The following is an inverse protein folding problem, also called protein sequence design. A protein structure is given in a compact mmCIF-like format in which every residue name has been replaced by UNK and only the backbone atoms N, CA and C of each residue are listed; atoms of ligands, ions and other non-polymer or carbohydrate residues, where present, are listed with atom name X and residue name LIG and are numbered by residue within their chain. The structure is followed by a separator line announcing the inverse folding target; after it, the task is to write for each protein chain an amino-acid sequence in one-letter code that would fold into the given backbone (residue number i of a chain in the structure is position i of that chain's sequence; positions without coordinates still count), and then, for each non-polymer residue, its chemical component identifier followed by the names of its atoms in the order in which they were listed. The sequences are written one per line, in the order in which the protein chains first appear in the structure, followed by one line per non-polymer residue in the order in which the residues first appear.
data_IF_264490041541
#
_entry.id   IF_264490041541
#
_cell.length_a   1.000
_cell.length_b   1.000
_cell.length_c   1.000
_cell.angle_alpha   90.00
_cell.angle_beta   90.00
_cell.angle_gamma   90.00
#
_symmetry.space_group_name_H-M   'P 1'
#
loop_
_entity.id
_entity.type
_entity.pdbx_description
1 polymer ?
#
# COMPACT_ATOMS: atom_id res chain seq x y z
N UNK A 1 6.15 25.32 16.29
CA UNK A 1 7.56 26.33 15.80
C UNK A 1 8.16 25.64 15.59
N UNK A 2 8.16 25.08 14.06
CA UNK A 2 8.87 23.30 13.38
C UNK A 2 10.41 23.96 13.40
N UNK A 3 11.46 22.68 13.40
CA UNK A 3 12.94 22.74 12.72
C UNK A 3 12.59 21.30 12.19
N UNK A 4 12.54 21.00 11.14
CA UNK A 4 13.12 19.50 10.16
C UNK A 4 14.62 19.32 10.39
N UNK A 5 14.54 17.89 11.40
CA UNK A 5 15.89 16.90 10.67
C UNK A 5 15.38 16.48 9.39
N UNK A 6 15.51 16.02 8.15
CA UNK A 6 15.95 15.34 7.80
C UNK A 6 17.53 14.71 7.61
N UNK A 7 17.15 13.22 8.44
CA UNK A 7 18.61 12.47 8.61
C UNK A 7 18.24 11.38 6.72
N UNK A 8 18.84 11.86 5.95
CA UNK A 8 19.11 11.24 5.05
C UNK A 8 20.49 10.55 5.26
N UNK A 9 20.40 9.11 5.66
CA UNK A 9 21.78 8.44 6.26
C UNK A 9 21.35 7.74 4.73
N UNK A 10 22.86 7.55 3.90
CA UNK A 10 22.07 6.63 2.50
C UNK A 10 22.71 4.73 3.13
N UNK A 11 21.45 4.32 3.13
CA UNK A 11 21.74 2.95 2.67
C UNK A 11 19.79 3.13 2.40
N UNK A 12 19.23 2.06 1.10
CA UNK A 12 18.16 1.79 0.74
C UNK A 12 17.47 1.11 2.10
N UNK A 13 17.46 0.93 3.37
CA UNK A 13 17.40 0.02 4.51
C UNK A 13 16.60 1.07 5.24
N UNK A 14 15.36 1.01 5.13
CA UNK A 14 13.67 1.70 6.21
C UNK A 14 14.28 0.52 7.87
N UNK A 15 13.57 1.43 8.39
CA UNK A 15 13.51 0.79 9.91
C UNK A 15 13.33 -0.30 9.72
N UNK A 16 12.37 -0.72 9.40
CA UNK A 16 11.84 -2.20 8.96
C UNK A 16 10.93 -3.07 8.20
N UNK A 17 11.24 -4.07 7.59
CA UNK A 17 9.80 -4.72 6.41
C UNK A 17 9.59 -5.85 7.74
N UNK A 18 7.72 -5.51 8.09
CA UNK A 18 6.94 -6.45 8.23
C UNK A 18 6.04 -7.04 7.41
N UNK A 19 6.97 -8.32 7.27
CA UNK A 19 6.11 -9.06 5.91
C UNK A 19 5.28 -10.24 6.53
N UNK A 20 5.26 -10.96 8.02
CA UNK A 20 4.55 -11.76 8.59
C UNK A 20 3.31 -11.18 9.53
N UNK A 21 2.09 -12.01 9.35
CA UNK A 21 1.35 -11.81 10.89
C UNK A 21 2.02 -11.78 12.08
N UNK A 22 1.79 -10.73 12.87
CA UNK A 22 2.06 -10.60 14.32
C UNK A 22 3.17 -10.22 14.52
N UNK A 23 4.38 -9.59 13.12
CA UNK A 23 5.91 -9.22 13.67
C UNK A 23 5.49 -7.38 14.18
N UNK A 24 5.95 -7.68 14.89
CA UNK A 24 5.83 -6.06 15.58
C UNK A 24 7.92 -5.91 15.78
N UNK A 25 7.98 -4.79 15.42
CA UNK A 25 9.27 -3.97 16.25
C UNK A 25 9.14 -2.54 16.60
N UNK A 26 10.20 -2.66 17.15
CA UNK A 26 9.97 -1.35 18.52
C UNK A 26 10.84 -0.02 17.60
N UNK A 27 9.88 0.71 17.03
CA UNK A 27 10.80 2.08 16.52
C UNK A 27 11.59 3.16 16.88
N UNK A 28 10.84 3.29 18.72
CA UNK A 28 11.03 4.16 19.52
C UNK A 28 11.19 4.02 20.79
N UNK A 29 12.30 4.24 21.66
CA UNK A 29 12.63 3.26 22.91
C UNK A 29 12.15 3.94 23.85
N UNK A 30 11.49 3.79 24.83
CA UNK A 30 10.87 4.74 26.20
C UNK A 30 12.43 4.64 26.60
N UNK A 31 12.71 6.22 27.58
CA UNK A 31 13.68 6.82 28.78
C UNK A 31 13.77 5.61 29.87
N UNK A 32 14.99 5.84 30.57
CA UNK A 32 14.92 4.50 31.83
C UNK A 32 14.44 5.40 32.75
N UNK A 33 13.97 4.89 33.59
CA UNK A 33 13.43 4.91 35.04
C UNK A 33 14.46 5.94 35.72
N UNK A 34 13.87 6.62 36.56
CA UNK A 34 14.88 8.11 37.41
C UNK A 34 14.92 6.57 38.95
N UNK A 35 16.07 7.03 38.91
CA UNK A 35 16.50 6.24 40.80
C UNK A 35 15.66 6.97 41.75
N UNK A 36 15.14 6.00 42.51
CA UNK A 36 14.24 6.78 43.74
C UNK A 36 15.32 6.62 44.83
N UNK A 37 14.76 7.45 46.12
CA UNK A 37 15.99 8.25 47.10
C UNK A 37 16.43 7.21 47.75
N UNK A 38 16.26 5.69 47.65
CA UNK A 38 16.52 4.05 48.40
C UNK A 38 17.72 3.61 47.49
N UNK A 39 17.99 4.10 46.63
CA UNK A 39 19.23 3.95 45.44
C UNK A 39 19.97 4.72 46.13
N UNK A 40 19.97 6.01 46.78
CA UNK A 40 20.91 6.62 47.07
C UNK A 40 21.48 6.59 48.88
N UNK A 41 20.92 5.57 49.68
CA UNK A 41 20.94 5.44 50.65
C UNK A 41 21.93 4.84 50.86
N UNK A 42 23.09 5.43 52.06
CA UNK A 42 24.76 5.20 52.46
C UNK A 42 24.59 4.95 54.40
N UNK A 43 25.75 4.52 54.54
CA UNK A 43 25.44 4.38 56.11
C UNK A 43 25.86 5.83 56.60
N UNK A 44 26.37 6.66 55.80
CA UNK A 44 26.28 8.17 56.32
C UNK A 44 25.15 8.63 56.07
N UNK A 45 24.19 8.18 55.01
CA UNK A 45 22.77 9.10 54.88
C UNK A 45 21.87 7.81 54.68
N UNK A 46 21.18 7.68 55.89
CA UNK A 46 19.87 6.31 55.93
C UNK A 46 19.00 7.56 55.04
N UNK A 47 18.19 8.62 55.26
CA UNK A 47 17.45 9.03 54.39
C UNK A 47 17.34 10.07 53.44
N UNK A 48 18.05 9.92 52.22
CA UNK A 48 18.47 10.92 51.28
C UNK A 48 17.03 11.31 51.09
N UNK A 49 17.12 12.89 50.45
CA UNK A 49 16.12 13.80 50.05
C UNK A 49 15.93 13.82 48.47
N UNK A 50 16.95 13.01 47.72
CA UNK A 50 17.66 13.21 46.30
C UNK A 50 17.07 11.90 45.84
N UNK A 51 16.43 12.13 44.47
CA UNK A 51 16.20 11.58 43.57
C UNK A 51 16.78 11.58 42.20
N UNK A 52 16.76 10.95 41.18
CA UNK A 52 17.34 11.12 39.60
C UNK A 52 15.63 11.24 38.72
N UNK A 53 15.62 12.18 38.19
CA UNK A 53 14.31 12.10 36.93
C UNK A 53 14.58 10.66 36.24
N UNK A 54 13.85 10.75 35.48
CA UNK A 54 13.89 9.65 34.43
C UNK A 54 14.59 10.29 32.93
N UNK A 55 14.81 9.33 32.31
CA UNK A 55 15.70 10.21 30.96
C UNK A 55 14.46 10.18 29.80
N UNK A 56 14.53 10.85 28.93
CA UNK A 56 13.04 11.18 28.04
C UNK A 56 13.79 9.68 26.99
N UNK A 57 12.58 9.60 26.50
CA UNK A 57 12.98 8.62 25.29
C UNK A 57 13.15 8.93 24.51
N UNK A 58 13.11 8.01 22.89
CA UNK A 58 13.21 8.22 22.20
C UNK A 58 11.92 9.16 21.09
N UNK A 59 12.35 10.51 20.37
CA UNK A 59 11.34 10.69 19.53
C UNK A 59 11.45 10.74 17.97
N UNK A 60 10.61 10.19 17.25
CA UNK A 60 10.70 9.99 15.58
C UNK A 60 9.73 9.91 15.15
N UNK A 61 10.25 10.63 13.81
CA UNK A 61 8.90 10.97 13.39
C UNK A 61 9.25 9.52 12.41
N UNK A 62 8.21 8.64 12.00
CA UNK A 62 8.14 7.42 10.74
C UNK A 62 6.95 7.76 10.09
N UNK A 63 7.82 7.11 8.25
CA UNK A 63 6.88 7.07 7.41
C UNK A 63 6.80 5.72 7.20
N UNK A 64 5.28 5.36 7.08
CA UNK A 64 4.89 4.24 7.15
C UNK A 64 4.63 3.82 5.68
N UNK A 65 5.02 3.07 5.14
CA UNK A 65 4.94 2.83 3.24
C UNK A 65 4.55 1.14 3.25
N UNK A 66 3.21 1.07 3.04
CA UNK A 66 2.81 -0.18 2.71
C UNK A 66 2.85 -0.75 1.98
N UNK A 67 3.44 -2.08 1.45
CA UNK A 67 3.75 -3.16 0.59
C UNK A 67 2.53 -3.40 -0.11
N UNK A 68 1.23 -2.47 0.04
CA UNK A 68 -0.18 -2.90 -0.39
C UNK A 68 -0.29 -2.90 -2.00
N UNK A 69 -1.21 -3.90 -2.49
CA UNK A 69 -0.72 -4.15 -4.07
C UNK A 69 -2.41 -4.35 -4.64
N UNK A 70 -3.37 -3.14 -4.05
CA UNK A 70 -4.43 -3.69 -4.22
C UNK A 70 -5.07 -4.59 -3.64
N UNK A 71 -6.55 -4.30 -2.70
CA UNK A 71 -6.99 -5.19 -2.55
C UNK A 71 -8.28 -5.35 -4.03
N UNK A 72 -8.62 -4.42 -5.09
CA UNK A 72 -9.13 -4.61 -6.27
C UNK A 72 -8.59 -3.90 -7.45
N UNK A 73 -8.69 -4.88 -8.41
CA UNK A 73 -8.05 -4.13 -9.71
C UNK A 73 -9.34 -3.79 -10.40
N UNK A 74 -9.25 -2.75 -11.39
CA UNK A 74 -10.54 -2.55 -12.21
C UNK A 74 -9.57 -2.71 -13.77
N UNK A 75 -10.74 -3.32 -14.45
CA UNK A 75 -10.60 -3.63 -15.47
C UNK A 75 -11.53 -3.09 -16.80
N UNK A 76 -10.42 -3.34 -18.06
CA UNK A 76 -12.05 -3.59 -18.81
C UNK A 76 -11.59 -2.36 -20.23
N UNK A 77 -12.23 -1.94 -21.16
CA UNK A 77 -11.87 -1.69 -22.29
C UNK A 77 -10.86 -0.55 -22.28
N UNK A 78 -9.75 -0.09 -23.09
CA UNK A 78 -9.07 1.80 -22.87
C UNK A 78 -10.10 2.37 -23.24
N UNK A 79 -10.12 3.62 -22.43
CA UNK A 79 -11.05 5.15 -22.99
C UNK A 79 -12.67 4.70 -22.06
N UNK A 80 -12.58 3.36 -21.50
CA UNK A 80 -14.09 3.23 -20.30
C UNK A 80 -14.19 3.60 -19.79
N UNK A 81 -13.44 4.54 -19.25
CA UNK A 81 -13.27 5.59 -17.81
C UNK A 81 -12.71 4.92 -16.41
N UNK A 82 -12.25 3.85 -16.58
CA UNK A 82 -11.47 3.23 -15.50
C UNK A 82 -10.84 4.74 -14.60
N UNK A 83 -9.88 5.32 -15.10
CA UNK A 83 -9.09 6.30 -14.02
C UNK A 83 -9.94 7.70 -13.44
N UNK A 84 -11.65 7.25 -14.02
CA UNK A 84 -12.61 8.29 -14.31
C UNK A 84 -13.44 7.78 -12.49
N UNK A 85 -13.46 6.33 -12.35
CA UNK A 85 -14.15 5.53 -11.91
C UNK A 85 -13.37 5.30 -10.21
N UNK A 86 -12.05 5.27 -10.38
CA UNK A 86 -10.85 5.06 -9.45
C UNK A 86 -10.84 6.40 -8.90
N UNK A 87 -10.79 7.89 -9.79
CA UNK A 87 -10.81 8.77 -8.77
C UNK A 87 -11.79 9.30 -8.23
N UNK A 88 -12.92 9.25 -8.81
CA UNK A 88 -14.37 9.52 -8.22
C UNK A 88 -14.62 8.39 -6.67
N UNK A 89 -14.43 7.00 -6.69
CA UNK A 89 -14.32 6.04 -5.67
C UNK A 89 -13.70 6.58 -4.69
N UNK A 90 -12.20 6.93 -5.05
CA UNK A 90 -10.94 7.15 -4.10
C UNK A 90 -11.33 8.64 -2.91
N UNK A 91 -11.32 8.35 -1.84
CA UNK A 91 -11.33 8.88 -0.68
C UNK A 91 -9.95 10.51 -0.79
N UNK A 92 -9.27 9.63 -1.61
CA UNK A 92 -7.80 10.38 -1.71
C UNK A 92 -7.52 10.91 -2.85
N UNK A 93 -6.85 11.64 -3.09
CA UNK A 93 -6.39 11.61 -4.84
C UNK A 93 -5.87 10.57 -4.96
N UNK A 94 -6.20 10.19 -5.70
CA UNK A 94 -5.27 9.06 -6.29
C UNK A 94 -3.66 9.07 -6.38
N UNK A 95 -2.93 8.70 -6.27
CA UNK A 95 -2.08 8.39 -6.21
C UNK A 95 -0.86 7.25 -7.06
N UNK A 96 -0.05 7.69 -8.03
CA UNK A 96 1.08 7.23 -9.04
C UNK A 96 1.79 6.35 -8.20
N UNK A 97 1.56 5.46 -8.21
CA UNK A 97 2.86 4.12 -7.06
C UNK A 97 3.73 3.78 -7.94
N UNK A 98 5.43 4.63 -7.64
CA UNK A 98 6.24 4.28 -8.71
C UNK A 98 6.78 3.03 -7.79
N UNK A 99 6.60 1.46 -8.22
CA UNK A 99 7.36 0.30 -7.95
C UNK A 99 8.49 0.22 -8.79
N UNK A 100 9.61 -0.26 -7.95
CA UNK A 100 10.68 -0.84 -8.73
C UNK A 100 10.58 -1.66 -10.02
N UNK A 101 9.76 -2.65 -9.99
CA UNK A 101 9.66 -3.56 -10.58
C UNK A 101 8.28 -3.02 -11.86
N UNK A 102 7.88 -1.93 -11.91
CA UNK A 102 6.88 -1.37 -13.14
C UNK A 102 7.27 -0.79 -14.04
N UNK A 103 6.93 -1.03 -15.14
CA UNK A 103 7.28 -0.59 -16.31
C UNK A 103 6.63 0.54 -16.72
N UNK A 104 5.35 0.81 -15.97
CA UNK A 104 4.10 1.24 -16.24
C UNK A 104 3.82 1.79 -14.75
N UNK A 105 3.61 2.80 -14.22
CA UNK A 105 3.29 2.76 -12.96
C UNK A 105 1.91 2.73 -12.55
N UNK A 106 0.91 1.76 -11.92
CA UNK A 106 -0.36 2.17 -11.70
C UNK A 106 -0.58 3.24 -10.81
N UNK A 107 -2.25 3.39 -11.10
CA UNK A 107 -2.90 4.60 -10.29
C UNK A 107 -3.52 3.73 -9.04
N UNK A 108 -3.31 4.27 -7.89
CA UNK A 108 -4.12 3.95 -6.71
C UNK A 108 -5.21 4.82 -6.41
N UNK A 109 -6.04 4.24 -6.11
CA UNK A 109 -6.91 4.72 -4.69
C UNK A 109 -7.29 4.69 -3.65
N UNK A 110 -7.70 5.09 -2.65
CA UNK A 110 -8.06 4.74 -1.24
C UNK A 110 -8.96 4.55 -1.13
N UNK A 111 -9.86 3.76 -1.11
CA UNK A 111 -11.73 4.13 -0.86
C UNK A 111 -12.17 3.46 0.47
N UNK A 112 -12.90 4.09 1.16
CA UNK A 112 -13.43 4.49 2.63
C UNK A 112 -14.59 3.98 2.28
N UNK A 113 -15.63 2.81 3.21
CA UNK A 113 -16.52 2.59 3.26
C UNK A 113 -16.87 2.67 4.81
N UNK A 114 -18.11 3.89 5.46
CA UNK A 114 -17.77 3.42 6.93
C UNK A 114 -16.43 3.44 7.94
N UNK A 115 -16.22 2.30 8.31
CA UNK A 115 -15.17 1.91 9.12
C UNK A 115 -14.24 1.04 8.23
N UNK A 116 -14.69 0.63 7.38
CA UNK A 116 -13.50 0.24 6.44
C UNK A 116 -12.58 0.70 5.17
N UNK A 117 -11.45 -0.01 5.28
CA UNK A 117 -11.16 0.94 3.93
C UNK A 117 -10.40 -0.48 2.97
N UNK A 118 -10.35 -0.09 1.54
CA UNK A 118 -9.68 -0.69 0.82
C UNK A 118 -9.06 0.15 -0.69
N UNK A 119 -7.49 -0.75 -0.71
CA UNK A 119 -7.38 -0.14 -2.06
C UNK A 119 -7.61 -0.27 -3.69
N UNK A 120 -8.35 0.52 -4.30
CA UNK A 120 -8.39 -0.06 -5.82
C UNK A 120 -7.21 0.58 -6.75
N UNK A 121 -7.02 -0.56 -7.42
CA UNK A 121 -5.64 -0.32 -8.67
C UNK A 121 -6.57 -0.80 -9.85
N UNK A 122 -6.07 0.85 -11.30
CA UNK A 122 -6.22 0.58 -12.53
C UNK A 122 -5.40 -0.18 -13.13
N UNK A 123 -5.63 -1.59 -13.67
CA UNK A 123 -4.56 -2.28 -14.51
C UNK A 123 -4.72 -1.95 -15.49
N UNK A 124 -3.40 -1.18 -16.01
CA UNK A 124 -3.39 -0.55 -17.27
C UNK A 124 -3.27 -1.87 -18.32
N UNK A 125 -3.86 -1.93 -19.56
CA UNK A 125 -3.00 -1.81 -20.79
C UNK A 125 -3.24 -3.54 -20.88
N UNK A 126 -4.21 -4.69 -20.28
CA UNK A 126 -4.58 -5.52 -20.52
C UNK A 126 -5.03 -6.20 -22.30
N UNK A 127 -4.83 -4.71 -23.22
CA UNK A 127 -5.47 -5.07 -24.53
C UNK A 127 -4.51 -4.47 -25.48
N UNK A 128 -3.76 -4.85 -26.13
CA UNK A 128 -2.14 -4.85 -27.14
C UNK A 128 -1.49 -5.74 -26.96
N UNK A 129 -1.31 -7.00 -26.69
CA UNK A 129 -0.17 -7.79 -26.18
C UNK A 129 0.47 -7.79 -25.01
N UNK A 130 -0.15 -7.37 -23.76
CA UNK A 130 0.19 -7.93 -22.44
C UNK A 130 0.64 -8.70 -22.16
N UNK A 131 -0.08 -10.02 -22.39
CA UNK A 131 0.43 -11.40 -22.69
C UNK A 131 1.68 -11.78 -23.75
N UNK A 132 2.47 -10.75 -23.96
CA UNK A 132 3.69 -10.59 -24.86
C UNK A 132 4.68 -10.09 -24.42
N UNK A 133 4.71 -9.51 -22.67
CA UNK A 133 5.29 -8.73 -22.42
C UNK A 133 5.69 -7.34 -22.35
N UNK A 134 4.90 -6.84 -23.62
CA UNK A 134 5.61 -5.26 -24.24
C UNK A 134 4.41 -4.82 -22.67
N UNK A 135 5.00 -4.30 -22.12
CA UNK A 135 5.09 -3.13 -21.43
C UNK A 135 4.47 -3.20 -19.53
N UNK A 136 4.14 -4.16 -19.73
CA UNK A 136 3.81 -4.41 -17.99
C UNK A 136 4.70 -5.28 -17.56
N UNK A 137 5.74 -5.10 -16.83
CA UNK A 137 6.76 -6.58 -16.09
C UNK A 137 6.12 -7.52 -15.48
N UNK A 138 6.49 -8.81 -15.92
CA UNK A 138 6.30 -9.78 -15.21
C UNK A 138 5.74 -9.94 -13.96
N UNK A 139 6.56 -9.21 -12.86
CA UNK A 139 6.38 -8.47 -11.68
C UNK A 139 5.45 -7.49 -11.23
N UNK A 140 5.41 -6.84 -11.71
CA UNK A 140 3.57 -5.90 -11.57
C UNK A 140 2.23 -6.90 -11.88
N UNK A 141 2.72 -7.50 -12.56
CA UNK A 141 1.65 -8.97 -12.90
C UNK A 141 1.41 -9.80 -11.58
N UNK A 142 2.48 -10.40 -11.15
CA UNK A 142 2.28 -11.34 -9.85
C UNK A 142 1.30 -10.59 -8.95
N UNK A 143 2.11 -9.09 -8.46
CA UNK A 143 1.34 -8.35 -7.93
C UNK A 143 0.09 -7.94 -8.00
N UNK A 144 -1.11 -7.68 -9.46
CA UNK A 144 -2.64 -7.86 -9.40
C UNK A 144 -3.00 -9.08 -9.56
N UNK A 145 -2.38 -10.06 -9.22
CA UNK A 145 -2.66 -11.57 -8.72
C UNK A 145 -3.00 -11.68 -7.22
N UNK A 146 -2.26 -10.76 -6.92
CA UNK A 146 -2.79 -10.85 -5.25
C UNK A 146 -4.15 -9.89 -4.84
N UNK A 147 -4.68 -9.11 -6.12
CA UNK A 147 -6.04 -8.34 -5.78
C UNK A 147 -7.11 -9.88 -5.28
N UNK A 148 -8.30 -9.39 -4.71
CA UNK A 148 -8.81 -10.46 -4.22
C UNK A 148 -10.14 -10.57 -5.05
N UNK A 149 -10.36 -9.43 -5.75
CA UNK A 149 -11.26 -9.17 -6.80
C UNK A 149 -11.09 -8.68 -7.78
N UNK A 150 -11.95 -8.74 -9.36
CA UNK A 150 -11.75 -7.59 -10.69
C UNK A 150 -12.81 -6.72 -10.31
N UNK A 151 -12.81 -5.14 -11.07
CA UNK A 151 -14.35 -4.44 -11.30
C UNK A 151 -14.07 -4.39 -12.97
N UNK A 152 -15.32 -5.13 -13.91
CA UNK A 152 -15.05 -4.76 -15.16
C UNK A 152 -15.58 -4.16 -15.64
N UNK A 153 -15.45 -2.62 -15.94
CA UNK A 153 -15.77 -1.89 -16.45
C UNK A 153 -16.62 -1.93 -17.91
N UNK A 154 -17.10 -1.66 -18.13
CA UNK A 154 -17.89 -1.71 -19.12
C UNK A 154 -18.43 -0.37 -19.76
N UNK A 155 -18.72 -0.31 -20.78
CA UNK A 155 -19.04 1.33 -21.88
C UNK A 155 -20.45 0.74 -22.45
N UNK A 156 -21.45 1.12 -21.60
CA UNK A 156 -22.81 0.86 -22.41
C UNK A 156 -23.23 1.30 -23.69
N UNK A 157 -22.61 2.52 -23.63
CA UNK A 157 -22.63 2.99 -24.74
C UNK A 157 -21.65 2.72 -26.27
N UNK A 158 -21.10 1.70 -26.16
CA UNK A 158 -20.31 1.22 -26.70
C UNK A 158 -21.01 0.19 -28.33
N UNK A 159 -20.62 0.33 -29.20
CA UNK A 159 -21.64 -0.42 -30.27
C UNK A 159 -21.85 -1.88 -29.85
N UNK A 160 -20.62 -2.75 -29.53
CA UNK A 160 -20.86 -3.96 -28.96
C UNK A 160 -19.97 -4.48 -27.56
N UNK A 161 -20.24 -3.92 -26.43
CA UNK A 161 -20.43 -4.22 -25.06
C UNK A 161 -19.80 -5.73 -24.84
N UNK A 162 -20.56 -6.55 -25.41
CA UNK A 162 -20.17 -7.81 -25.00
C UNK A 162 -18.92 -7.92 -25.45
N UNK A 163 -18.63 -7.85 -26.53
CA UNK A 163 -17.42 -8.35 -27.50
C UNK A 163 -16.29 -7.63 -27.18
N UNK A 164 -16.42 -6.67 -25.90
CA UNK A 164 -15.33 -5.88 -25.80
C UNK A 164 -15.16 -6.54 -24.51
N UNK A 165 -15.77 -6.78 -23.53
CA UNK A 165 -15.77 -8.03 -22.04
C UNK A 165 -15.19 -9.12 -22.67
N UNK A 166 -15.81 -9.73 -23.81
CA UNK A 166 -15.00 -10.46 -23.82
C UNK A 166 -13.89 -11.05 -24.87
N UNK A 167 -13.28 -9.79 -25.03
CA UNK A 167 -12.10 -9.40 -25.57
C UNK A 167 -11.20 -8.91 -24.21
N UNK A 168 -11.74 -8.31 -23.48
CA UNK A 168 -10.38 -8.29 -21.85
C UNK A 168 -10.27 -9.47 -21.38
N UNK A 169 -11.39 -10.62 -21.30
CA UNK A 169 -11.52 -11.75 -20.36
C UNK A 169 -10.35 -12.70 -21.10
N UNK A 170 -10.38 -12.10 -22.35
CA UNK A 170 -10.01 -13.29 -23.09
C UNK A 170 -7.99 -13.53 -23.10
N UNK A 171 -7.69 -11.91 -22.90
CA UNK A 171 -6.54 -11.35 -22.69
C UNK A 171 -6.38 -11.91 -21.15
N UNK A 172 -7.31 -11.54 -20.23
CA UNK A 172 -6.89 -12.32 -19.07
C UNK A 172 -6.52 -13.04 -18.55
N UNK A 173 -6.94 -14.71 -19.61
CA UNK A 173 -6.68 -15.41 -19.41
C UNK A 173 -5.73 -16.01 -20.37
N UNK A 174 -5.42 -15.17 -21.44
CA UNK A 174 -3.40 -15.41 -22.13
C UNK A 174 -3.05 -14.94 -21.19
N UNK A 175 -3.08 -13.99 -20.29
CA UNK A 175 -2.17 -13.84 -19.24
C UNK A 175 -1.56 -14.20 -18.38
N UNK A 176 -2.86 -15.06 -17.56
CA UNK A 176 -2.70 -15.75 -16.53
C UNK A 176 -4.33 -16.40 -15.70
N UNK A 177 -4.14 -17.89 -15.83
CA UNK A 177 -5.57 -18.48 -15.55
C UNK A 177 -5.88 -18.21 -13.85
N UNK A 178 -5.34 -17.84 -12.96
CA UNK A 178 -5.72 -17.27 -11.74
C UNK A 178 -5.90 -15.94 -11.90
N UNK A 179 -5.84 -15.06 -12.51
CA UNK A 179 -6.77 -14.34 -12.66
C UNK A 179 -7.97 -13.91 -13.59
N UNK A 180 -8.17 -14.65 -14.01
CA UNK A 180 -9.01 -15.31 -14.86
C UNK A 180 -10.30 -15.80 -14.03
N UNK A 181 -10.17 -16.54 -13.50
CA UNK A 181 -10.39 -17.16 -12.12
C UNK A 181 -11.34 -16.50 -11.00
N UNK A 182 -10.78 -15.19 -10.78
CA UNK A 182 -11.07 -14.28 -10.19
C UNK A 182 -12.55 -13.70 -10.06
N UNK A 183 -13.22 -13.79 -8.70
CA UNK A 183 -14.64 -12.93 -8.59
C UNK A 183 -14.61 -11.49 -9.43
N UNK A 184 -15.02 -11.47 -10.35
CA UNK A 184 -15.67 -10.63 -11.44
C UNK A 184 -16.92 -9.59 -10.97
N UNK A 185 -16.98 -8.37 -10.74
CA UNK A 185 -17.83 -7.78 -10.68
C UNK A 185 -17.51 -6.75 -11.95
N UNK A 186 -19.01 -7.16 -12.78
CA UNK A 186 -19.91 -6.01 -13.92
C UNK A 186 -20.41 -4.95 -14.08
N UNK A 187 -19.85 -3.59 -13.83
CA UNK A 187 -20.26 -2.00 -13.74
C UNK A 187 -20.39 -2.10 -15.16
N UNK A 188 -21.54 -1.00 -15.86
CA UNK A 188 -22.14 -0.70 -16.77
C UNK A 188 -22.05 1.01 -16.48
#
# INVERSE_FOLDING_TARGET
TGVSHKMQIGNDAGIADLAQPGQQIVVARGGKGGLGNAHFASATNQAPRIAQKGEVGEEKSVILELRIIADVGIIGYPNVGKSTLLAAASAAKPKIASYPFTTREPILGAVEVGLRSFVLAEIPGLIGGAHLGRGLGHDFLRHIVRTRMLVHLIDGSSVSPIEDMARVNSELSLFDSALAQKPQLVVV
#
